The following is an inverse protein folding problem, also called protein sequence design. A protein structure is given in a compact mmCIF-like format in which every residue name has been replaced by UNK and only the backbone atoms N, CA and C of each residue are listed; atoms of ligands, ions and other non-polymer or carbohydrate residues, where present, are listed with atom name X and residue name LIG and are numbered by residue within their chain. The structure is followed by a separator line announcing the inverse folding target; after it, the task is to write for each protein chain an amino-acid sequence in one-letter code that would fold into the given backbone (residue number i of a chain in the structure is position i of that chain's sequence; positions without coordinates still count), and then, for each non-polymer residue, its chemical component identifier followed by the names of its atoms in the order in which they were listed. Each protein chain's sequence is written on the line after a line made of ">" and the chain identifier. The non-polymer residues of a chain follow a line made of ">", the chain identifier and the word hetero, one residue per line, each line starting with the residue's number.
data_IF_128951866010
#
_entry.id   IF_128951866010
#
_cell.length_a   1.000
_cell.length_b   1.000
_cell.length_c   1.000
_cell.angle_alpha   90.00
_cell.angle_beta   90.00
_cell.angle_gamma   90.00
#
_symmetry.space_group_name_H-M   'P 1'
#
loop_
_entity.id
_entity.type
_entity.pdbx_description
1 polymer ?
#
# COMPACT_ATOMS: atom_id res chain seq x y z
N UNK A 1 22.30 9.15 -5.43
CA UNK A 1 21.09 8.11 -5.38
C UNK A 1 20.51 8.21 -3.97
N UNK A 2 19.32 8.08 -3.84
CA UNK A 2 18.88 8.23 -2.73
C UNK A 2 17.37 6.74 -2.72
N UNK A 3 17.02 6.22 -1.80
CA UNK A 3 15.37 5.45 -1.46
C UNK A 3 14.99 6.42 -1.22
N UNK A 4 13.93 6.78 -1.95
CA UNK A 4 12.48 7.37 -1.54
C UNK A 4 11.54 6.76 -1.02
N UNK A 5 10.84 6.90 0.23
CA UNK A 5 9.24 6.15 0.34
C UNK A 5 8.26 7.01 0.34
N UNK A 6 7.30 6.71 -0.81
CA UNK A 6 5.93 7.94 -0.92
C UNK A 6 4.82 6.96 -0.14
N UNK A 7 4.06 7.75 0.38
CA UNK A 7 2.79 7.48 1.09
C UNK A 7 2.08 8.40 0.78
N UNK A 8 0.94 7.97 -0.16
CA UNK A 8 0.01 8.70 -0.66
C UNK A 8 -1.50 7.92 0.24
N UNK A 9 -2.17 9.08 0.68
CA UNK A 9 -3.50 9.14 1.38
C UNK A 9 -4.58 8.58 -0.03
N UNK A 10 -6.18 8.26 0.59
CA UNK A 10 -6.99 8.12 -0.40
C UNK A 10 -7.82 9.43 -1.28
N UNK A 11 -7.33 10.45 -0.89
CA UNK A 11 -7.22 11.72 -1.87
C UNK A 11 -6.48 11.72 -2.99
N UNK A 12 -5.51 11.76 -2.98
CA UNK A 12 -4.20 11.33 -3.62
C UNK A 12 -4.63 10.12 -4.87
N UNK A 13 -5.22 9.52 -4.45
CA UNK A 13 -5.82 8.24 -4.81
C UNK A 13 -7.19 7.54 -5.51
N UNK A 14 -8.22 9.00 -5.25
CA UNK A 14 -9.19 9.14 -5.45
C UNK A 14 -10.32 9.06 -6.77
N UNK A 15 -9.10 9.08 -8.11
CA UNK A 15 -9.61 8.87 -8.97
C UNK A 15 -8.73 8.26 -10.14
N UNK A 16 -8.64 7.69 -11.36
CA UNK A 16 -7.72 7.36 -11.99
C UNK A 16 -6.75 8.06 -12.77
N UNK A 17 -7.16 9.76 -12.72
CA UNK A 17 -6.61 11.17 -13.14
C UNK A 17 -5.88 10.93 -12.01
N UNK A 18 -6.14 10.69 -10.60
CA UNK A 18 -5.61 11.15 -9.23
C UNK A 18 -4.13 10.39 -9.54
N UNK A 19 -4.41 9.17 -9.60
CA UNK A 19 -3.15 7.81 -9.92
C UNK A 19 -2.41 8.20 -10.98
N UNK A 20 -2.92 8.37 -12.20
CA UNK A 20 -1.79 9.10 -13.39
C UNK A 20 -1.36 10.47 -12.88
N UNK A 21 -1.93 11.17 -11.93
CA UNK A 21 -0.76 12.14 -11.08
C UNK A 21 0.09 12.20 -10.12
N UNK A 22 -0.07 10.64 -9.21
CA UNK A 22 0.92 9.93 -8.82
C UNK A 22 2.29 9.67 -9.06
N UNK A 23 1.49 8.72 -10.20
CA UNK A 23 2.06 7.84 -11.50
C UNK A 23 3.67 8.90 -11.85
N UNK A 24 2.97 10.16 -12.51
CA UNK A 24 3.92 10.76 -13.31
C UNK A 24 5.47 11.99 -12.12
N UNK A 25 4.69 11.56 -11.18
CA UNK A 25 5.86 12.60 -9.89
C UNK A 25 6.67 11.22 -9.82
N UNK A 26 5.97 10.07 -9.35
CA UNK A 26 6.92 8.92 -8.92
C UNK A 26 8.04 8.63 -9.88
N UNK A 27 7.57 8.47 -11.70
CA UNK A 27 8.13 8.37 -12.30
C UNK A 27 9.44 9.79 -12.68
N UNK A 28 9.47 11.05 -11.81
CA UNK A 28 10.25 12.23 -12.30
C UNK A 28 11.39 11.57 -11.21
N UNK A 29 10.90 11.13 -10.23
CA UNK A 29 11.79 10.64 -9.18
C UNK A 29 12.85 9.78 -9.57
N UNK A 30 12.42 8.69 -10.49
CA UNK A 30 13.29 7.82 -10.70
C UNK A 30 13.61 7.97 -12.15
N UNK A 31 13.56 8.79 -12.94
CA UNK A 31 14.34 9.37 -13.58
C UNK A 31 15.34 10.22 -13.79
N UNK A 32 15.15 11.04 -11.96
CA UNK A 32 16.75 11.85 -11.97
C UNK A 32 17.31 10.56 -11.03
N UNK A 33 17.07 9.50 -11.71
CA UNK A 33 18.34 8.15 -10.20
C UNK A 33 17.83 8.27 -9.17
N UNK A 34 16.51 8.12 -8.25
CA UNK A 34 16.12 7.92 -7.12
C UNK A 34 15.33 5.85 -7.28
N UNK A 35 15.85 5.61 -6.23
CA UNK A 35 14.68 4.31 -6.45
C UNK A 35 13.58 4.70 -5.35
N UNK A 36 12.44 3.69 -5.96
CA UNK A 36 11.00 4.68 -5.03
C UNK A 36 10.37 3.29 -4.53
N UNK A 37 9.65 3.56 -3.39
CA UNK A 37 8.67 2.75 -2.48
C UNK A 37 7.31 3.25 -2.39
N UNK A 38 6.76 3.09 -3.27
CA UNK A 38 5.09 3.72 -3.09
C UNK A 38 4.02 2.64 -2.45
N UNK A 39 3.41 3.83 -1.41
CA UNK A 39 2.70 2.95 -0.64
C UNK A 39 1.63 3.68 -0.59
N UNK A 40 0.56 2.92 -1.41
CA UNK A 40 -0.90 3.98 -1.90
C UNK A 40 -2.11 3.51 -0.77
N UNK A 41 -2.44 4.27 -0.34
CA UNK A 41 -4.08 4.22 0.17
C UNK A 41 -5.09 3.65 -0.66
N UNK A 42 -6.02 2.86 -0.42
CA UNK A 42 -7.11 2.78 -0.95
C UNK A 42 -7.88 3.83 -1.83
N UNK A 43 -8.28 3.49 -2.82
CA UNK A 43 -9.36 4.93 -3.84
C UNK A 43 -9.96 5.44 -2.50
N UNK A 44 -10.59 6.61 -2.54
CA UNK A 44 -11.49 7.59 -1.66
C UNK A 44 -12.31 7.01 -1.49
N UNK A 45 -13.24 6.85 -0.22
CA UNK A 45 -14.02 6.22 -0.01
C UNK A 45 -14.88 4.57 -0.10
N UNK A 46 -13.55 3.75 -0.30
CA UNK A 46 -13.62 2.73 -1.11
C UNK A 46 -13.69 1.52 0.21
N UNK A 47 -12.75 1.74 1.41
CA UNK A 47 -12.56 0.66 2.15
C UNK A 47 -14.12 1.05 2.85
N UNK A 48 -14.76 2.37 3.29
CA UNK A 48 -15.91 2.75 3.94
C UNK A 48 -16.95 1.88 3.12
N UNK A 49 -16.76 1.81 1.96
CA UNK A 49 -17.92 1.17 1.05
C UNK A 49 -17.82 -0.08 1.21
N UNK A 50 -16.77 -1.11 1.51
CA UNK A 50 -16.56 -2.45 1.28
C UNK A 50 -16.82 -2.45 2.57
N UNK A 51 -16.62 -1.97 3.76
CA UNK A 51 -16.87 -2.20 5.44
C UNK A 51 -18.30 -2.11 6.00
N UNK A 52 -19.13 -0.98 4.88
CA UNK A 52 -20.53 -0.79 5.00
C UNK A 52 -21.49 -2.39 3.83
N UNK A 53 -20.53 -2.63 3.12
CA UNK A 53 -21.70 -3.57 2.47
C UNK A 53 -21.40 -5.42 3.58
N UNK A 54 -20.37 -5.57 4.22
CA UNK A 54 -20.52 -6.35 5.28
C UNK A 54 -21.22 -6.33 6.77
N UNK A 55 -21.20 -4.72 6.77
CA UNK A 55 -22.12 -4.61 8.24
C UNK A 55 -23.64 -5.08 6.93
N UNK A 56 -24.10 -4.50 6.23
CA UNK A 56 -25.60 -4.85 5.30
C UNK A 56 -25.84 -6.34 5.37
N UNK A 57 -24.69 -7.59 5.66
CA UNK A 57 -24.88 -8.67 5.31
C UNK A 57 -24.91 -8.89 7.17
N UNK A 58 -24.01 -8.90 7.56
CA UNK A 58 -24.09 -9.21 9.17
C UNK A 58 -23.61 -7.82 10.26
N UNK A 59 -24.70 -7.29 10.74
CA UNK A 59 -24.05 -6.32 11.90
C UNK A 59 -22.64 -6.53 12.90
N UNK A 60 -22.88 -7.92 12.90
CA UNK A 60 -22.02 -8.84 14.20
C UNK A 60 -20.23 -9.24 13.06
N UNK A 61 -20.40 -8.98 12.24
CA UNK A 61 -19.30 -8.96 11.77
C UNK A 61 -17.87 -9.39 11.79
N UNK A 62 -17.46 -10.54 11.85
CA UNK A 62 -16.22 -11.05 12.54
C UNK A 62 -14.94 -10.06 12.01
N UNK A 63 -14.11 -10.00 12.79
CA UNK A 63 -12.65 -9.04 12.22
C UNK A 63 -12.11 -9.57 11.35
N UNK A 64 -11.48 -10.95 11.63
CA UNK A 64 -11.09 -11.97 10.56
C UNK A 64 -11.81 -11.43 9.26
N UNK A 65 -12.62 -11.38 8.87
CA UNK A 65 -13.43 -11.25 7.44
C UNK A 65 -13.33 -10.13 7.02
N UNK A 66 -13.73 -8.93 8.17
CA UNK A 66 -13.66 -7.45 7.60
C UNK A 66 -12.41 -7.50 7.24
N UNK A 67 -11.21 -7.47 8.14
CA UNK A 67 -9.67 -7.24 7.59
C UNK A 67 -9.66 -8.02 6.04
N UNK A 68 -10.26 -9.03 5.75
CA UNK A 68 -10.13 -9.92 5.14
C UNK A 68 -10.79 -9.06 3.26
N UNK A 69 -11.58 -8.34 3.96
CA UNK A 69 -12.51 -7.49 2.81
C UNK A 69 -11.70 -6.04 2.78
N UNK A 70 -11.45 -5.55 3.49
CA UNK A 70 -11.24 -4.46 3.80
C UNK A 70 -9.89 -4.18 2.85
N UNK A 71 -8.94 -5.00 2.83
CA UNK A 71 -7.26 -5.09 2.52
C UNK A 71 -7.70 -5.22 0.87
N UNK A 72 -8.75 -5.60 0.06
CA UNK A 72 -9.01 -5.77 -1.12
C UNK A 72 -8.94 -4.33 -1.67
N UNK A 73 -9.15 -3.37 -1.20
CA UNK A 73 -9.09 -1.93 -1.24
C UNK A 73 -7.67 -0.92 -1.82
N UNK A 74 -6.74 -1.21 -1.34
CA UNK A 74 -5.70 -1.42 -1.47
C UNK A 74 -4.57 -2.11 -2.41
N UNK A 75 -5.29 -3.29 -2.58
CA UNK A 75 -5.04 -4.33 -3.47
C UNK A 75 -5.18 -3.76 -5.16
N UNK A 76 -6.23 -3.38 -5.02
CA UNK A 76 -7.01 -2.57 -6.23
C UNK A 76 -6.18 -1.72 -6.62
N UNK A 77 -5.70 -0.49 -5.91
CA UNK A 77 -5.30 0.82 -6.07
C UNK A 77 -4.01 0.82 -6.17
N UNK A 78 -2.88 -0.31 -5.66
CA UNK A 78 -1.85 -0.60 -6.02
C UNK A 78 -1.50 -1.60 -7.34
N UNK A 79 -2.38 -2.19 -7.55
CA UNK A 79 -2.47 -2.92 -9.11
C UNK A 79 -2.41 -2.10 -10.08
N UNK A 80 -3.63 -0.97 -9.86
CA UNK A 80 -3.86 0.20 -10.76
C UNK A 80 -2.73 1.22 -10.93
N UNK A 81 -2.15 1.28 -10.07
CA UNK A 81 -1.35 2.57 -10.02
C UNK A 81 0.03 1.67 -10.68
N UNK A 82 0.64 0.81 -10.18
CA UNK A 82 1.73 -0.07 -10.96
C UNK A 82 1.61 0.18 -12.28
N UNK A 83 0.11 -0.28 -13.30
CA UNK A 83 -0.15 -0.01 -14.42
C UNK A 83 0.09 1.69 -14.95
N UNK A 84 -0.54 2.29 -14.07
CA UNK A 84 0.12 3.63 -14.33
C UNK A 84 1.42 3.96 -14.62
N UNK A 85 2.04 3.65 -13.68
CA UNK A 85 3.33 3.70 -13.56
C UNK A 85 4.25 3.32 -14.78
N UNK A 86 3.79 1.97 -15.73
CA UNK A 86 4.34 1.09 -16.63
C UNK A 86 4.00 2.22 -18.00
N UNK A 87 2.70 2.54 -17.92
CA UNK A 87 2.15 3.52 -18.76
C UNK A 87 3.58 5.03 -18.80
N UNK A 88 4.12 5.17 -17.86
CA UNK A 88 4.88 6.46 -17.88
C UNK A 88 6.24 6.14 -18.36
N UNK A 89 6.29 4.44 -19.14
CA UNK A 89 8.00 4.33 -19.08
C UNK A 89 8.62 3.72 -17.78
N UNK A 90 7.63 3.63 -17.22
CA UNK A 90 8.71 3.21 -15.66
C UNK A 90 8.55 1.39 -15.94
N UNK A 91 9.46 0.89 -15.07
CA UNK A 91 9.15 -0.67 -14.65
C UNK A 91 8.75 -0.55 -13.43
N UNK A 92 7.50 -1.12 -12.67
CA UNK A 92 6.60 -1.26 -11.91
C UNK A 92 6.22 -2.56 -11.43
N UNK A 93 6.20 -2.84 -10.38
CA UNK A 93 5.75 -4.13 -9.17
C UNK A 93 4.68 -3.44 -8.67
N UNK A 94 3.82 -4.34 -8.02
CA UNK A 94 2.61 -4.06 -7.21
C UNK A 94 2.73 -5.37 -5.94
N UNK A 95 2.62 -5.22 -4.49
CA UNK A 95 2.66 -6.11 -3.67
C UNK A 95 1.65 -6.02 -2.80
N UNK A 96 1.02 -7.15 -2.43
CA UNK A 96 0.13 -7.14 -1.43
C UNK A 96 1.25 -7.47 0.36
N UNK A 97 0.28 -6.73 1.12
CA UNK A 97 1.38 -7.31 2.37
C UNK A 97 1.47 -8.40 2.66
N UNK A 98 1.18 -9.54 2.27
CA UNK A 98 1.09 -11.01 2.32
C UNK A 98 2.33 -11.39 1.73
N UNK A 99 2.73 -10.74 0.28
CA UNK A 99 3.49 -10.90 -0.64
C UNK A 99 4.87 -10.90 -0.53
N UNK A 100 4.86 -8.95 0.06
CA UNK A 100 6.33 -9.10 0.81
C UNK A 100 6.48 -9.49 2.31
N UNK A 101 5.69 -10.44 2.81
CA UNK A 101 5.34 -10.35 4.26
C UNK A 101 5.56 -9.47 5.30
N UNK A 102 4.64 -9.07 5.27
CA UNK A 102 4.53 -7.40 6.37
C UNK A 102 3.89 -7.99 7.53
N UNK A 103 4.81 -9.12 8.52
CA UNK A 103 4.33 -9.85 9.42
C UNK A 103 3.40 -8.93 10.76
N UNK A 104 2.89 -9.28 11.04
CA UNK A 104 1.82 -8.78 12.13
C UNK A 104 1.38 -9.74 13.09
N UNK A 105 0.75 -9.18 14.46
CA UNK A 105 0.35 -10.17 15.15
C UNK A 105 -1.40 -10.07 14.66
N UNK A 106 -2.14 -10.91 15.38
CA UNK A 106 -3.54 -11.52 14.86
C UNK A 106 -4.52 -10.39 15.78
N UNK A 107 -4.37 -9.44 15.59
CA UNK A 107 -5.37 -8.32 16.52
C UNK A 107 -6.31 -7.76 15.35
N UNK A 108 -6.93 -8.23 14.50
CA UNK A 108 -7.97 -7.75 13.81
C UNK A 108 -8.34 -6.66 13.89
N UNK A 109 -8.31 -5.88 12.66
CA UNK A 109 -8.89 -4.65 12.77
C UNK A 109 -7.85 -3.42 13.41
N UNK A 110 -6.90 -3.77 13.69
CA UNK A 110 -5.81 -2.61 14.92
C UNK A 110 -4.65 -3.94 14.83
N UNK A 111 -4.20 -4.37 13.82
CA UNK A 111 -2.72 -5.65 14.20
C UNK A 111 -1.46 -3.90 14.20
N UNK A 112 -0.50 -4.79 14.66
CA UNK A 112 0.87 -4.00 14.76
C UNK A 112 1.81 -4.81 14.02
N UNK A 113 2.81 -3.75 13.09
CA UNK A 113 3.81 -4.66 12.28
C UNK A 113 4.68 -5.51 13.56
N UNK A 114 4.74 -6.52 13.09
CA UNK A 114 6.46 -6.73 14.16
C UNK A 114 7.49 -6.76 13.06
N UNK A 115 7.50 -7.07 11.89
CA UNK A 115 8.49 -7.58 10.88
C UNK A 115 8.26 -7.05 9.20
N UNK A 116 9.34 -6.96 8.68
CA UNK A 116 8.65 -6.62 6.95
C UNK A 116 9.99 -7.54 6.24
N UNK A 117 9.45 -8.21 5.52
CA UNK A 117 10.61 -9.28 4.89
C UNK A 117 11.08 -8.13 3.13
N UNK A 118 12.42 -7.88 3.93
CA UNK A 118 12.22 -6.89 2.73
C UNK A 118 13.29 -7.03 1.35
N UNK A 119 13.12 -8.51 1.61
CA UNK A 119 14.08 -9.13 -0.17
C UNK A 119 13.55 -8.80 -1.37
N UNK A 120 12.16 -8.98 -1.55
CA UNK A 120 11.65 -8.64 -2.87
C UNK A 120 11.80 -7.36 -3.32
N UNK A 121 11.36 -6.34 -2.17
CA UNK A 121 11.24 -5.52 -2.14
C UNK A 121 12.94 -4.34 -2.56
N UNK A 122 13.85 -4.58 -2.33
CA UNK A 122 15.56 -4.43 -2.30
C UNK A 122 15.53 -5.27 -4.10
N UNK A 123 15.34 -6.40 -3.80
CA UNK A 123 15.80 -7.04 -5.67
C UNK A 123 15.27 -6.41 -6.71
N UNK A 124 13.82 -5.95 -6.40
CA UNK A 124 12.92 -5.07 -7.31
C UNK A 124 13.86 -3.64 -7.92
N UNK A 125 14.16 -2.93 -6.34
CA UNK A 125 14.62 -2.03 -6.90
C UNK A 125 15.69 -1.46 -7.40
N UNK A 126 17.20 -2.88 -7.14
CA UNK A 126 18.21 -3.00 -7.45
C UNK A 126 17.62 -2.93 -9.08
N UNK A 127 17.18 -3.57 -9.47
CA UNK A 127 16.19 -4.27 -10.53
C UNK A 127 15.91 -2.72 -11.47
N UNK A 128 16.00 -1.63 -10.91
CA UNK A 128 15.43 -0.56 -11.73
C UNK A 128 13.73 -0.46 -12.02
N UNK A 129 13.36 -1.21 -11.44
CA UNK A 129 11.61 -0.81 -10.36
C UNK A 129 11.18 -0.50 -9.81
N UNK A 130 10.27 0.44 -9.66
CA UNK A 130 9.63 1.58 -8.75
C UNK A 130 8.96 -0.16 -8.43
N UNK A 131 9.02 -0.02 -6.89
CA UNK A 131 8.17 -0.62 -6.10
C UNK A 131 6.74 -0.23 -5.20
N UNK A 132 5.32 -0.92 -5.71
CA UNK A 132 4.38 -0.37 -4.71
C UNK A 132 3.60 -1.15 -3.90
N UNK A 133 3.74 -1.03 -2.48
CA UNK A 133 3.05 -1.68 -1.63
C UNK A 133 1.59 -1.43 -1.15
N UNK A 134 0.83 -2.31 -0.81
CA UNK A 134 -0.24 -1.99 -0.07
C UNK A 134 0.04 -1.79 1.62
N UNK A 135 -1.12 -0.36 1.25
CA UNK A 135 -0.78 -0.14 2.95
C UNK A 135 -1.87 -0.60 3.64
N UNK A 136 -1.93 -0.47 4.80
CA UNK A 136 -2.77 -0.38 5.82
C UNK A 136 -3.31 -2.09 6.45
N UNK A 137 -2.20 -2.87 5.50
CA UNK A 137 -2.17 -4.43 5.80
C UNK A 137 -1.10 -5.26 5.86
N UNK A 138 -1.26 -6.45 6.60
CA UNK A 138 -0.43 -7.26 6.69
C UNK A 138 -0.52 -9.20 6.67
N UNK A 139 -0.20 -9.70 7.26
CA UNK A 139 -0.23 -11.53 7.41
C UNK A 139 -0.11 -11.56 9.15
N UNK A 140 -0.90 -12.47 9.21
CA UNK A 140 -0.54 -12.86 10.53
C UNK A 140 0.04 -14.14 10.77
N UNK A 141 0.81 -15.04 11.98
CA UNK A 141 1.10 -16.12 11.38
C UNK A 141 0.84 -17.23 11.19
N UNK A 142 -0.49 -17.12 11.19
CA UNK A 142 -1.49 -18.39 10.49
C UNK A 142 -1.92 -17.86 9.17
N UNK A 143 -1.01 -17.22 8.49
CA UNK A 143 -1.23 -17.01 7.14
C UNK A 143 -2.61 -15.63 6.98
N UNK A 144 -3.40 -15.46 8.08
CA UNK A 144 -4.08 -14.49 8.01
C UNK A 144 -4.05 -13.31 8.00
N UNK A 145 -4.54 -12.66 6.13
CA UNK A 145 -4.67 -11.37 6.38
C UNK A 145 -5.00 -10.36 7.65
N UNK A 146 -4.34 -9.65 7.84
CA UNK A 146 -4.61 -8.33 9.41
C UNK A 146 -5.05 -6.75 8.37
N UNK A 147 -5.74 -5.74 8.86
CA UNK A 147 -5.48 -4.74 9.05
C UNK A 147 -4.96 -3.70 10.00
N UNK A 148 -4.05 -3.11 10.03
CA UNK A 148 -3.39 -2.23 10.37
C UNK A 148 -4.40 -1.23 11.69
N UNK A 149 -4.37 -0.85 12.87
CA UNK A 149 -4.74 -0.23 13.40
C UNK A 149 -4.78 1.20 12.78
N UNK A 150 -5.81 2.27 12.83
CA UNK A 150 -6.01 3.43 12.35
C UNK A 150 -5.51 4.32 13.10
N UNK A 151 -4.66 5.08 12.86
CA UNK A 151 -3.71 5.74 12.82
C UNK A 151 -3.38 6.72 12.45
N UNK A 152 -4.51 7.73 12.49
CA UNK A 152 -3.83 9.16 11.64
C UNK A 152 -3.54 9.69 10.45
N UNK A 153 -3.47 8.49 9.26
CA UNK A 153 -2.87 8.41 8.12
C UNK A 153 -3.70 9.31 6.85
N UNK A 154 -4.84 9.70 7.66
CA UNK A 154 -6.07 10.24 6.31
C UNK A 154 -5.36 11.58 5.87
N UNK A 155 -4.04 11.96 6.04
CA UNK A 155 -3.51 13.40 5.47
C UNK A 155 -2.70 12.79 4.44
N UNK A 156 -2.88 13.29 3.48
CA UNK A 156 -2.27 13.12 1.71
C UNK A 156 -0.49 13.82 2.38
N UNK A 157 0.09 13.34 2.85
CA UNK A 157 1.27 13.98 2.98
C UNK A 157 2.49 12.76 2.11
N UNK A 158 2.92 13.48 1.44
CA UNK A 158 4.01 13.24 0.61
C UNK A 158 4.94 13.27 1.87
N UNK A 159 5.45 11.98 2.35
CA UNK A 159 6.77 12.10 3.26
C UNK A 159 8.13 11.60 2.70
N UNK A 160 8.71 12.57 2.20
CA UNK A 160 10.26 11.76 2.14
C UNK A 160 11.05 11.44 3.39
N UNK A 161 11.26 10.49 3.06
CA UNK A 161 11.72 9.35 4.20
C UNK A 161 13.47 9.60 3.61
N UNK A 162 14.69 10.02 4.64
CA UNK A 162 16.20 10.23 4.13
C UNK A 162 16.69 8.67 4.48
N UNK A 163 18.23 8.66 4.14
CA UNK A 163 18.99 7.32 4.00
C UNK A 163 18.78 6.28 5.36
N UNK A 164 17.88 6.69 6.31
CA UNK A 164 17.28 5.75 7.86
C UNK A 164 15.60 4.87 7.79
N UNK A 165 15.80 5.32 6.67
CA UNK A 165 13.87 4.66 6.93
C UNK A 165 14.24 3.20 7.05
N UNK A 166 14.00 2.67 8.61
CA UNK A 166 13.55 1.34 8.76
C UNK A 166 12.06 1.41 8.62
N UNK A 167 11.46 0.33 7.47
CA UNK A 167 10.29 0.00 7.32
C UNK A 167 10.24 -1.04 8.35
#
# INVERSE_FOLDING_TARGET
>A
MALIVHKYGGTSMGSTERIANVAKRVAKWMRAGHQVVVVPSAMSGETNRLLGLAKEINPDANPRELDQIASTGEQVSSGLLALALMKEGVDAVSYAGWQVTVHTDSAFTKARIKSIDDKKILGDLNAGRAVVVTGFQGVDPNGNITTLGRGGSDRSEERRVGKECRL
#
